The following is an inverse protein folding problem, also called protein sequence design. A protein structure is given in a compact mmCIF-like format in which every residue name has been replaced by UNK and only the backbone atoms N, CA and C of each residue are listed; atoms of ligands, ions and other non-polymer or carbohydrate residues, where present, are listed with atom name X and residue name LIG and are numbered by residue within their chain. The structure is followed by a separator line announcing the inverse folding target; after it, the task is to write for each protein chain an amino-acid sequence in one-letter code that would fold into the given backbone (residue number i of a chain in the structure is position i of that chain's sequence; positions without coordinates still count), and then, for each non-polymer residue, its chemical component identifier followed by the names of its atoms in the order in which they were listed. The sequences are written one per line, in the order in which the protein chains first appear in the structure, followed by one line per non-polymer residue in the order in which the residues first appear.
data_IF_482221622448
#
_entry.id   IF_482221622448
#
_cell.length_a   1.000
_cell.length_b   1.000
_cell.length_c   1.000
_cell.angle_alpha   90.00
_cell.angle_beta   90.00
_cell.angle_gamma   90.00
#
_symmetry.space_group_name_H-M   'P 1'
#
loop_
_entity.id
_entity.type
_entity.pdbx_description
1 polymer ?
#
# COMPACT_ATOMS: atom_id res chain seq x y z
N UNK A 1 11.82 -3.84 -2.29
CA UNK A 1 10.93 -4.43 -3.05
C UNK A 1 9.28 -4.68 -2.54
N UNK A 2 9.10 -5.32 -1.44
CA UNK A 2 7.81 -5.64 -0.54
C UNK A 2 6.99 -4.63 -0.36
N UNK A 3 7.65 -3.43 0.12
CA UNK A 3 6.27 -1.87 0.12
C UNK A 3 5.73 -1.95 -1.20
N UNK A 4 6.85 -2.21 -2.51
CA UNK A 4 5.92 -1.50 -3.37
C UNK A 4 5.10 -2.83 -4.09
N UNK A 5 5.15 -4.04 -3.85
CA UNK A 5 4.27 -5.20 -4.48
C UNK A 5 2.84 -5.27 -3.24
N UNK A 6 3.07 -4.64 -2.16
CA UNK A 6 2.07 -4.23 -1.25
C UNK A 6 1.36 -2.96 -1.73
N UNK A 7 2.10 -2.15 -2.10
CA UNK A 7 1.35 -1.00 -2.74
C UNK A 7 0.57 -1.42 -4.36
N UNK A 8 1.24 -2.41 -5.10
CA UNK A 8 0.63 -2.60 -5.92
C UNK A 8 -0.78 -3.44 -6.06
N UNK A 9 -0.65 -4.58 -4.96
CA UNK A 9 -1.78 -5.50 -4.37
C UNK A 9 -2.66 -4.58 -4.01
N UNK A 10 -2.64 -3.23 -3.03
CA UNK A 10 -4.01 -2.69 -2.81
C UNK A 10 -4.51 -1.74 -3.70
N UNK A 11 -3.59 -1.25 -4.71
CA UNK A 11 -3.97 -0.20 -5.29
C UNK A 11 -4.71 -1.23 -6.37
N UNK A 12 -4.49 -2.52 -6.80
CA UNK A 12 -5.52 -3.11 -7.75
C UNK A 12 -6.57 -3.10 -6.93
N UNK A 13 -7.02 -4.26 -6.11
CA UNK A 13 -7.81 -4.12 -4.86
C UNK A 13 -9.02 -2.99 -5.07
N UNK A 14 -8.20 -1.73 -4.67
CA UNK A 14 -9.02 -0.43 -4.39
C UNK A 14 -9.27 -0.43 -5.81
N UNK A 15 -9.07 -0.50 -6.97
CA UNK A 15 -8.98 -0.20 -8.07
C UNK A 15 -9.96 -1.10 -8.63
N UNK A 16 -10.50 -2.47 -8.52
CA UNK A 16 -11.47 -3.16 -8.58
C UNK A 16 -12.52 -2.73 -8.03
N UNK A 17 -12.72 -2.52 -6.50
CA UNK A 17 -13.73 -2.44 -6.13
C UNK A 17 -14.43 -1.14 -6.10
N UNK A 18 -13.65 -0.08 -6.36
CA UNK A 18 -13.69 1.64 -6.89
C UNK A 18 -14.41 1.08 -8.29
N UNK A 19 -14.46 0.18 -8.83
CA UNK A 19 -15.00 0.27 -10.71
C UNK A 19 -16.81 -0.32 -9.77
N UNK A 20 -16.40 -1.58 -9.11
CA UNK A 20 -17.85 -1.86 -8.93
C UNK A 20 -18.87 -1.29 -7.94
N UNK A 21 -18.41 -0.70 -7.15
CA UNK A 21 -19.38 0.59 -6.27
C UNK A 21 -19.01 2.08 -6.74
N UNK A 22 -18.52 2.14 -8.10
CA UNK A 22 -18.65 3.61 -8.54
C UNK A 22 -19.75 4.78 -8.31
N UNK A 23 -20.54 4.41 -8.75
CA UNK A 23 -21.97 4.77 -9.17
C UNK A 23 -22.26 5.30 -7.62
N UNK A 24 -22.69 4.06 -6.47
CA UNK A 24 -22.73 4.46 -5.17
C UNK A 24 -21.90 5.38 -4.40
N UNK A 25 -20.83 5.18 -4.94
CA UNK A 25 -19.76 6.25 -3.95
C UNK A 25 -19.45 7.35 -4.30
N UNK A 26 -19.76 7.62 -5.45
CA UNK A 26 -19.37 8.70 -6.57
C UNK A 26 -20.72 9.81 -5.86
N UNK A 27 -22.04 9.33 -5.79
CA UNK A 27 -22.85 10.24 -5.11
C UNK A 27 -22.81 10.87 -3.53
N UNK A 28 -22.05 9.92 -3.02
CA UNK A 28 -21.80 10.19 -1.10
C UNK A 28 -21.12 11.58 -0.95
N UNK A 29 -20.15 11.71 -1.39
CA UNK A 29 -19.40 13.15 -1.77
C UNK A 29 -18.60 13.47 -2.62
N UNK A 30 -18.34 14.30 -3.05
CA UNK A 30 -17.41 15.08 -4.22
C UNK A 30 -16.04 14.58 -4.19
N UNK A 31 -15.82 14.68 -2.77
CA UNK A 31 -14.53 14.47 -1.91
C UNK A 31 -13.92 12.94 -2.19
N UNK A 32 -14.58 11.94 -1.75
CA UNK A 32 -14.88 10.49 -2.39
C UNK A 32 -14.39 10.47 -3.81
N UNK A 33 -15.50 11.55 -4.57
CA UNK A 33 -15.50 11.55 -6.46
C UNK A 33 -14.19 11.18 -6.72
N UNK A 34 -13.31 12.44 -6.22
CA UNK A 34 -12.31 12.87 -6.20
C UNK A 34 -11.14 11.54 -6.37
N UNK A 35 -11.23 10.96 -5.02
CA UNK A 35 -10.15 9.77 -4.86
C UNK A 35 -10.22 8.43 -5.32
N UNK A 36 -11.64 8.38 -5.53
CA UNK A 36 -11.91 7.21 -6.58
C UNK A 36 -11.69 7.57 -7.98
N UNK A 37 -11.67 8.65 -8.68
CA UNK A 37 -11.08 9.03 -9.75
C UNK A 37 -9.40 9.26 -9.38
N UNK A 38 -8.48 9.55 -9.08
CA UNK A 38 -7.18 9.46 -8.77
C UNK A 38 -6.83 8.15 -8.29
N UNK A 39 -7.74 7.16 -7.52
CA UNK A 39 -7.21 5.45 -7.56
C UNK A 39 -7.21 4.74 -9.05
N UNK A 40 -8.54 5.47 -9.47
CA UNK A 40 -8.30 4.94 -11.11
C UNK A 40 -7.12 4.87 -12.00
N UNK A 41 -6.90 6.12 -11.73
CA UNK A 41 -5.83 6.58 -12.55
C UNK A 41 -4.23 6.29 -11.89
N UNK A 42 -4.08 5.58 -10.84
CA UNK A 42 -3.16 5.13 -10.48
C UNK A 42 -3.39 3.62 -11.11
N UNK A 43 -4.65 2.62 -10.52
CA UNK A 43 -4.73 1.34 -11.40
C UNK A 43 -4.49 0.91 -12.83
N UNK A 44 -4.87 2.14 -13.51
CA UNK A 44 -4.39 2.63 -14.75
C UNK A 44 -2.80 3.15 -15.31
N UNK A 45 -2.17 3.72 -14.36
CA UNK A 45 -0.75 3.66 -13.92
C UNK A 45 0.07 2.11 -14.17
N UNK A 46 -0.35 1.40 -12.54
CA UNK A 46 -0.11 0.13 -12.25
C UNK A 46 -0.63 -1.00 -13.86
N UNK A 47 -1.25 -0.78 -14.60
CA UNK A 47 -2.15 -1.56 -15.67
C UNK A 47 -0.72 -1.68 -16.32
N UNK A 48 -0.90 -0.25 -16.97
CA UNK A 48 0.29 -0.01 -17.80
C UNK A 48 1.69 -0.26 -17.78
N UNK A 49 2.37 -0.08 -15.98
CA UNK A 49 3.49 -0.67 -15.61
C UNK A 49 3.68 -2.33 -16.11
N UNK A 50 3.04 -2.57 -15.68
CA UNK A 50 2.82 -4.10 -15.71
C UNK A 50 2.86 -4.95 -17.62
N UNK A 51 1.92 -4.00 -18.57
CA UNK A 51 2.18 -4.02 -19.64
C UNK A 51 3.91 -3.51 -19.99
N UNK A 52 3.68 -2.71 -20.14
CA UNK A 52 5.36 -1.78 -20.34
C UNK A 52 6.40 -3.21 -19.57
N UNK A 53 6.53 -3.40 -18.57
CA UNK A 53 7.43 -4.59 -18.12
C UNK A 53 7.38 -5.84 -19.64
N UNK A 54 6.19 -6.53 -19.69
CA UNK A 54 6.70 -7.32 -20.71
C UNK A 54 7.14 -7.03 -22.18
N UNK A 55 6.22 -5.54 -23.11
CA UNK A 55 6.07 -5.19 -24.31
C UNK A 55 7.73 -4.42 -24.28
N UNK A 56 8.17 -3.32 -23.07
CA UNK A 56 8.96 -2.49 -23.19
C UNK A 56 9.98 -2.59 -22.42
N UNK A 57 10.97 -3.13 -22.43
CA UNK A 57 12.14 -3.03 -22.13
C UNK A 57 13.10 -2.01 -21.55
N UNK A 58 13.11 -1.41 -22.65
CA UNK A 58 14.22 -0.18 -22.79
C UNK A 58 13.10 0.99 -22.15
N UNK A 59 11.67 1.12 -22.45
CA UNK A 59 10.99 2.40 -21.83
C UNK A 59 11.87 3.43 -21.14
N UNK A 60 12.16 3.45 -20.12
CA UNK A 60 12.75 3.86 -18.91
C UNK A 60 14.39 4.79 -19.49
N UNK A 61 15.00 3.69 -19.90
CA UNK A 61 16.23 4.42 -20.52
C UNK A 61 16.18 5.43 -21.61
N UNK A 62 14.78 5.25 -22.86
CA UNK A 62 14.85 5.77 -23.62
C UNK A 62 13.75 7.00 -23.39
N UNK A 63 12.92 7.23 -22.75
CA UNK A 63 11.97 8.44 -21.80
C UNK A 63 12.77 9.04 -20.75
N UNK A 64 13.60 8.18 -19.94
CA UNK A 64 14.52 9.42 -19.26
C UNK A 64 15.84 9.65 -19.62
N UNK A 65 16.80 9.14 -20.48
CA UNK A 65 17.65 9.82 -21.26
C UNK A 65 17.37 11.28 -21.22
N UNK A 66 16.68 11.85 -21.71
CA UNK A 66 16.69 13.17 -21.64
C UNK A 66 16.39 14.02 -21.06
N UNK A 67 16.49 13.40 -19.04
CA UNK A 67 16.34 14.26 -18.01
C UNK A 67 17.30 14.27 -17.29
N UNK A 68 18.10 12.91 -17.66
CA UNK A 68 19.57 12.65 -16.75
C UNK A 68 20.34 14.00 -16.41
N UNK A 69 20.49 15.50 -17.62
CA UNK A 69 21.20 15.75 -17.44
C UNK A 69 20.52 17.05 -16.35
N UNK A 70 19.29 16.94 -15.60
CA UNK A 70 19.05 17.55 -14.30
C UNK A 70 19.98 17.41 -13.35
N UNK A 71 20.69 18.61 -12.75
CA UNK A 71 21.16 17.86 -11.73
C UNK A 71 20.39 17.45 -10.24
N UNK A 72 19.24 17.56 -9.75
CA UNK A 72 18.31 17.29 -8.99
C UNK A 72 18.27 15.60 -9.39
N UNK A 73 18.13 15.24 -10.73
CA UNK A 73 17.86 14.15 -11.01
C UNK A 73 18.92 12.81 -11.20
N UNK A 74 19.96 13.36 -11.44
CA UNK A 74 20.84 12.32 -11.77
C UNK A 74 21.23 11.31 -10.61
N UNK A 75 21.17 11.89 -9.40
CA UNK A 75 20.85 10.31 -8.37
C UNK A 75 19.91 9.68 -8.36
N UNK A 76 18.43 9.75 -8.82
CA UNK A 76 17.11 9.00 -8.91
C UNK A 76 17.25 8.46 -10.02
N UNK A 77 17.34 8.76 -11.32
CA UNK A 77 17.03 8.15 -12.32
C UNK A 77 17.99 6.96 -13.25
N UNK A 78 18.90 6.98 -12.55
CA UNK A 78 19.75 5.64 -12.31
C UNK A 78 19.23 4.71 -11.87
N UNK A 79 19.10 4.82 -10.17
CA UNK A 79 18.32 3.85 -9.87
C UNK A 79 16.86 3.39 -10.08
N UNK A 80 16.22 3.91 -10.46
CA UNK A 80 14.96 4.15 -11.31
C UNK A 80 15.19 3.26 -12.55
N UNK A 81 16.21 2.99 -13.45
CA UNK A 81 16.41 2.56 -14.69
C UNK A 81 16.78 1.01 -13.93
N UNK A 82 17.65 1.17 -13.20
CA UNK A 82 18.56 -0.61 -12.64
C UNK A 82 17.38 -1.26 -11.93
N UNK A 83 16.13 -0.63 -11.12
CA UNK A 83 14.93 -1.07 -10.60
C UNK A 83 13.67 -1.56 -11.45
N UNK A 84 13.67 -0.52 -12.57
CA UNK A 84 12.92 -1.10 -13.96
C UNK A 84 13.82 -2.42 -14.61
N UNK A 85 14.99 -2.30 -14.75
CA UNK A 85 15.88 -3.10 -15.18
C UNK A 85 15.58 -4.84 -14.33
N UNK A 86 15.99 -5.18 -13.10
CA UNK A 86 16.14 -5.45 -12.34
C UNK A 86 14.06 -6.13 -12.71
N UNK A 87 13.40 -5.54 -12.41
CA UNK A 87 11.81 -5.63 -12.63
C UNK A 87 11.65 -6.39 -13.73
N UNK A 88 12.04 -6.06 -15.10
CA UNK A 88 12.01 -6.79 -16.28
C UNK A 88 12.40 -8.21 -16.10
N UNK A 89 13.62 -8.62 -15.58
CA UNK A 89 14.48 -9.54 -14.94
C UNK A 89 13.15 -10.75 -14.19
N UNK A 90 12.64 -10.43 -13.62
CA UNK A 90 11.97 -10.92 -13.09
C UNK A 90 10.45 -10.81 -13.19
N UNK A 91 9.97 -10.44 -14.78
CA UNK A 91 8.94 -10.46 -14.66
C UNK A 91 7.22 -11.20 -14.53
N UNK A 92 7.73 -12.36 -14.66
CA UNK A 92 6.94 -13.60 -14.01
C UNK A 92 6.82 -13.96 -12.60
N UNK A 93 7.52 -13.81 -11.88
CA UNK A 93 7.44 -13.88 -10.49
C UNK A 93 7.20 -12.37 -9.72
N UNK A 94 7.02 -10.88 -10.15
CA UNK A 94 6.24 -10.14 -10.04
C UNK A 94 4.78 -10.40 -10.11
N UNK A 95 4.16 -10.58 -11.01
CA UNK A 95 3.01 -11.71 -11.13
C UNK A 95 2.23 -11.83 -10.05
N UNK A 96 2.92 -13.14 -10.09
CA UNK A 96 2.43 -13.66 -9.03
C UNK A 96 2.91 -13.27 -7.47
N UNK A 97 3.82 -12.44 -7.29
CA UNK A 97 3.82 -12.12 -6.06
C UNK A 97 3.15 -10.70 -5.71
N UNK A 98 2.50 -9.92 -6.66
CA UNK A 98 1.70 -8.93 -6.96
C UNK A 98 0.03 -9.73 -6.36
N UNK A 99 -0.13 -11.03 -6.99
CA UNK A 99 -1.53 -12.22 -6.85
C UNK A 99 -1.11 -12.44 -5.43
N UNK A 100 -0.30 -12.61 -4.60
CA UNK A 100 -0.05 -12.98 -3.25
C UNK A 100 -0.25 -11.66 -2.32
N UNK A 101 0.34 -10.59 -2.96
CA UNK A 101 0.18 -9.35 -2.16
C UNK A 101 -1.57 -9.19 -2.22
N UNK A 102 -2.20 -8.97 -3.45
CA UNK A 102 -3.63 -8.86 -3.25
C UNK A 102 -4.22 -10.02 -2.25
N UNK A 103 -3.95 -11.10 -2.15
CA UNK A 103 -4.88 -11.98 -1.12
C UNK A 103 -4.17 -11.62 0.12
N UNK A 104 -3.20 -10.99 0.63
CA UNK A 104 -2.91 -10.51 1.76
C UNK A 104 -3.34 -9.34 1.94
N UNK A 105 -3.33 -8.65 1.22
CA UNK A 105 -4.40 -6.93 1.16
C UNK A 105 -5.58 -7.15 1.33
N UNK A 106 -6.46 -8.10 1.01
CA UNK A 106 -7.49 -8.57 0.77
C UNK A 106 -8.04 -8.84 2.52
N UNK A 107 -7.10 -10.06 2.62
CA UNK A 107 -7.25 -10.36 4.32
C UNK A 107 -6.92 -9.54 5.44
N UNK A 108 -5.94 -8.18 4.79
CA UNK A 108 -6.11 -6.84 5.69
C UNK A 108 -6.93 -6.27 5.93
N UNK A 109 -7.78 -5.98 5.02
CA UNK A 109 -8.96 -4.93 4.67
C UNK A 109 -9.90 -5.96 5.37
N UNK A 110 -10.25 -7.42 5.06
CA UNK A 110 -11.51 -8.29 5.72
C UNK A 110 -11.52 -8.08 7.65
N UNK A 111 -9.98 -8.27 8.02
CA UNK A 111 -9.35 -7.93 8.86
C UNK A 111 -9.61 -6.64 10.18
N UNK A 112 -9.56 -5.85 9.27
CA UNK A 112 -10.00 -4.48 9.73
C UNK A 112 -11.60 -4.16 9.83
N UNK A 113 -12.18 -4.58 9.21
CA UNK A 113 -13.80 -4.63 8.91
C UNK A 113 -13.99 -5.55 10.51
N UNK A 114 -13.69 -6.50 10.26
CA UNK A 114 -14.11 -7.67 11.56
C UNK A 114 -13.60 -6.90 12.88
N UNK A 115 -12.69 -6.41 12.87
CA UNK A 115 -11.75 -5.50 14.00
C UNK A 115 -12.97 -4.00 14.62
N UNK A 116 -13.37 -3.49 13.66
CA UNK A 116 -14.18 -2.30 13.68
C UNK A 116 -15.68 -2.23 13.73
N UNK A 117 -16.41 -2.95 12.68
CA UNK A 117 -17.40 -2.79 12.43
C UNK A 117 -18.78 -2.58 13.90
N UNK A 118 -18.28 -3.51 14.83
CA UNK A 118 -18.90 -3.42 16.31
C UNK A 118 -18.48 -2.42 16.81
N UNK A 119 -17.91 -1.17 16.61
CA UNK A 119 -17.33 -0.07 17.56
C UNK A 119 -18.29 1.36 16.49
N UNK A 120 -18.68 1.11 15.06
CA UNK A 120 -18.64 1.97 14.66
C UNK A 120 -20.20 2.31 14.62
N UNK A 121 -19.98 3.79 14.92
CA UNK A 121 -20.72 4.80 15.24
C UNK A 121 -21.64 5.30 13.63
N UNK A 122 -22.56 4.13 13.18
CA UNK A 122 -23.03 4.45 11.93
C UNK A 122 -22.74 2.65 11.03
N UNK A 123 -23.76 3.21 9.91
CA UNK A 123 -23.85 2.09 9.26
C UNK A 123 -22.74 1.75 8.36
N UNK A 124 -21.30 0.78 9.15
CA UNK A 124 -20.00 0.80 8.10
C UNK A 124 -20.74 -0.75 7.42
N UNK A 125 -20.99 -0.91 6.24
CA UNK A 125 -21.51 -1.77 5.68
C UNK A 125 -20.12 -2.68 4.72
N UNK A 126 -20.04 -3.97 4.88
CA UNK A 126 -18.75 -4.54 4.19
C UNK A 126 -18.61 -4.27 2.83
N UNK A 127 -19.22 -4.14 2.32
CA UNK A 127 -19.46 -4.17 0.61
C UNK A 127 -18.28 -2.98 0.54
N UNK A 128 -18.65 -1.89 1.26
CA UNK A 128 -17.79 -0.44 0.98
C UNK A 128 -16.22 -0.35 1.84
N UNK A 129 -16.03 -1.84 2.70
CA UNK A 129 -14.36 -1.52 2.97
C UNK A 129 -14.11 -1.67 1.88
N UNK A 130 -13.54 -2.78 1.16
CA UNK A 130 -12.53 -2.52 0.15
C UNK A 130 -12.38 -1.50 -0.78
N UNK A 131 -13.64 -0.83 -0.96
CA UNK A 131 -13.29 0.73 -1.81
C UNK A 131 -13.03 2.02 -0.66
N UNK A 132 -12.85 1.86 0.59
CA UNK A 132 -12.65 3.14 1.35
C UNK A 132 -11.69 2.89 2.37
N UNK A 133 -11.40 1.35 2.81
CA UNK A 133 -10.33 1.02 3.80
C UNK A 133 -8.90 1.21 3.35
N UNK A 134 -8.87 0.95 1.62
CA UNK A 134 -7.44 0.64 1.03
C UNK A 134 -7.03 2.58 0.77
N UNK A 135 -8.00 2.73 0.97
CA UNK A 135 -7.60 4.80 0.25
C UNK A 135 -6.96 4.65 1.73
N UNK A 136 -7.21 4.76 2.90
CA UNK A 136 -6.88 4.98 3.58
C UNK A 136 -4.88 4.43 4.16
N UNK A 137 -4.82 2.90 3.60
CA UNK A 137 -3.89 2.34 3.82
C UNK A 137 -2.95 2.95 2.74
N UNK A 138 -2.97 3.09 1.65
CA UNK A 138 -2.53 4.02 0.67
C UNK A 138 -1.76 5.17 1.03
N UNK A 139 -2.54 5.98 2.11
CA UNK A 139 -2.22 7.58 2.25
C UNK A 139 -1.15 7.39 3.45
N UNK A 140 -1.44 5.99 3.93
CA UNK A 140 -0.38 5.93 4.94
C UNK A 140 0.50 5.10 4.42
N UNK A 141 0.71 3.96 3.73
CA UNK A 141 1.52 3.66 3.14
C UNK A 141 2.84 4.59 2.35
N UNK A 142 2.30 6.09 2.02
CA UNK A 142 2.98 6.90 1.38
C UNK A 142 3.94 7.83 2.05
N UNK A 143 5.13 8.07 2.50
CA UNK A 143 5.68 8.04 3.17
C UNK A 143 5.95 10.14 3.23
N UNK A 144 4.82 10.59 3.31
CA UNK A 144 4.50 11.94 3.61
C UNK A 144 5.12 12.56 5.02
N UNK A 145 4.80 11.57 5.91
CA UNK A 145 4.95 11.97 7.46
C UNK A 145 5.51 10.47 8.22
N UNK A 146 5.89 10.97 9.61
CA UNK A 146 6.49 10.02 10.46
C UNK A 146 5.81 9.24 10.90
N UNK A 147 5.88 7.30 11.02
CA UNK A 147 5.49 6.82 11.19
C UNK A 147 3.60 6.63 10.78
N UNK A 148 2.88 7.20 9.84
CA UNK A 148 1.38 6.81 9.63
C UNK A 148 0.32 7.32 10.42
N UNK A 149 0.66 7.19 11.94
CA UNK A 149 -0.22 7.68 12.88
C UNK A 149 -1.57 8.66 12.83
N UNK A 150 -0.55 9.77 12.62
CA UNK A 150 -1.00 10.90 12.80
C UNK A 150 -1.87 11.51 11.24
N UNK A 151 -1.10 10.73 10.23
CA UNK A 151 -2.49 10.89 8.75
C UNK A 151 -3.54 9.65 8.83
N UNK A 152 -2.93 8.33 9.28
CA UNK A 152 -4.15 7.12 9.67
C UNK A 152 -4.88 7.83 10.02
N UNK A 153 -4.88 8.27 11.27
CA UNK A 153 -6.21 9.06 12.21
C UNK A 153 -7.19 9.93 11.25
N UNK A 154 -6.61 10.53 11.11
CA UNK A 154 -7.28 12.01 9.93
C UNK A 154 -7.71 11.53 8.55
N UNK A 155 -7.09 11.20 8.06
CA UNK A 155 -7.29 10.10 6.74
C UNK A 155 -8.81 9.51 6.95
N UNK A 156 -9.16 7.99 8.12
CA UNK A 156 -9.86 7.52 8.33
C UNK A 156 -11.02 8.08 8.53
N UNK A 157 -11.06 9.31 9.88
CA UNK A 157 -11.82 10.25 10.58
C UNK A 157 -12.61 10.87 9.18
N UNK A 158 -11.79 11.05 8.07
CA UNK A 158 -12.38 11.83 6.79
C UNK A 158 -13.35 10.69 6.24
N UNK A 159 -12.66 9.57 5.75
CA UNK A 159 -13.40 8.44 5.18
C UNK A 159 -14.61 7.85 5.55
N UNK A 160 -14.57 8.00 6.92
CA UNK A 160 -15.84 7.55 7.83
C UNK A 160 -16.61 8.64 7.66
N UNK A 161 -16.26 9.68 8.10
CA UNK A 161 -17.70 11.14 7.96
C UNK A 161 -18.10 10.81 6.71
N UNK A 162 -17.18 10.74 5.85
CA UNK A 162 -18.18 10.84 4.35
C UNK A 162 -19.26 9.63 3.76
N UNK A 163 -18.94 8.57 4.84
CA UNK A 163 -20.49 7.61 5.15
C UNK A 163 -21.22 7.88 5.96
N UNK A 164 -20.81 8.92 7.01
CA UNK A 164 -21.84 9.27 8.25
C UNK A 164 -21.52 8.52 9.13
N UNK A 165 -20.16 7.61 9.53
CA UNK A 165 -19.21 6.97 10.83
C UNK A 165 -18.89 8.11 11.65
N UNK A 166 -19.29 8.71 12.45
CA UNK A 166 -18.89 9.83 13.20
C UNK A 166 -17.37 9.41 13.84
N UNK A 167 -17.26 8.41 14.48
CA UNK A 167 -15.95 7.59 15.31
C UNK A 167 -14.78 6.81 14.17
N UNK A 168 -14.92 7.44 13.04
CA UNK A 168 -13.85 6.64 11.94
C UNK A 168 -12.12 6.76 12.78
N UNK A 169 -12.00 7.57 13.05
CA UNK A 169 -10.67 8.04 13.57
C UNK A 169 -10.23 6.89 14.96
N UNK A 170 -11.05 6.55 15.87
CA UNK A 170 -10.87 5.59 16.88
C UNK A 170 -11.19 4.19 16.05
N UNK A 171 -12.11 4.04 15.46
CA UNK A 171 -11.43 2.54 14.54
C UNK A 171 -10.59 2.13 13.94
N UNK A 172 -9.98 3.24 13.61
CA UNK A 172 -8.29 3.09 12.94
C UNK A 172 -7.47 3.04 13.97
N UNK A 173 -7.69 3.40 15.21
CA UNK A 173 -6.73 3.50 16.08
C UNK A 173 -7.15 2.17 17.16
N UNK A 174 -8.20 1.66 17.37
CA UNK A 174 -8.62 -0.07 17.39
C UNK A 174 -8.05 -0.83 16.64
N UNK A 175 -7.93 -0.83 15.59
CA UNK A 175 -7.30 -1.62 14.83
C UNK A 175 -5.63 -1.53 14.72
N UNK A 176 -5.16 -0.59 14.72
CA UNK A 176 -3.74 0.07 14.82
C UNK A 176 -3.31 -0.67 16.09
N UNK A 177 -3.92 -0.32 17.04
CA UNK A 177 -3.45 -0.54 18.70
C UNK A 177 -3.38 -2.48 18.74
N UNK A 178 -4.09 -2.88 18.07
CA UNK A 178 -4.38 -4.33 18.04
C UNK A 178 -3.45 -4.60 16.78
N UNK A 179 -3.06 -4.39 15.67
CA UNK A 179 -1.52 -4.90 14.94
C UNK A 179 -0.33 -4.45 15.73
N UNK A 180 -0.52 -3.22 16.60
CA UNK A 180 1.31 -3.21 17.02
C UNK A 180 1.66 -4.35 18.32
N UNK A 181 -0.25 -4.62 19.02
CA UNK A 181 0.50 -5.70 20.16
C UNK A 181 0.62 -7.12 19.18
N UNK A 182 0.04 -7.26 17.79
CA UNK A 182 0.92 -8.11 17.17
C UNK A 182 1.85 -8.37 16.80
N UNK A 183 2.39 -7.57 16.85
CA UNK A 183 3.91 -6.92 16.02
C UNK A 183 4.58 -7.28 17.09
N UNK A 184 4.13 -6.29 18.08
CA UNK A 184 5.06 -7.20 19.23
C UNK A 184 5.32 -8.47 20.00
N UNK A 185 4.22 -9.46 19.51
CA UNK A 185 4.50 -10.26 19.31
C UNK A 185 6.00 -11.14 19.23
N UNK A 186 6.58 -10.54 18.14
CA UNK A 186 7.56 -10.71 17.31
C UNK A 186 8.85 -10.62 17.91
N UNK A 187 8.61 -10.01 18.97
CA UNK A 187 9.98 -9.33 19.69
C UNK A 187 10.66 -10.39 20.64
N UNK A 188 9.29 -11.71 21.32
CA UNK A 188 9.26 -12.98 21.84
C UNK A 188 10.08 -13.95 21.38
N UNK A 189 9.89 -14.31 19.74
CA UNK A 189 11.43 -15.21 19.09
C UNK A 189 12.57 -14.34 19.06
N UNK A 190 12.45 -13.27 18.88
CA UNK A 190 13.55 -12.60 19.11
C UNK A 190 14.69 -12.49 20.17
N UNK A 191 13.64 -12.31 21.71
CA UNK A 191 14.41 -12.65 22.91
C UNK A 191 14.92 -14.12 22.75
N UNK A 192 14.40 -15.39 22.58
CA UNK A 192 14.38 -16.13 23.01
C UNK A 192 15.49 -16.88 21.79
N UNK A 193 15.95 -16.05 21.05
CA UNK A 193 17.12 -16.32 20.07
C UNK A 193 18.69 -16.56 20.88
N UNK A 194 19.06 -17.36 20.80
CA UNK A 194 20.35 -17.65 21.43
C UNK A 194 21.26 -16.59 20.73
N UNK A 195 22.43 -15.79 21.28
CA UNK A 195 23.23 -14.98 21.21
C UNK A 195 24.45 -15.84 19.85
N UNK A 196 24.55 -16.43 19.71
CA UNK A 196 25.55 -16.74 18.52
C UNK A 196 24.66 -16.45 17.34
N UNK A 197 23.53 -16.83 17.00
CA UNK A 197 22.26 -16.70 15.93
C UNK A 197 21.97 -14.92 15.94
N UNK A 198 22.07 -14.73 16.77
CA UNK A 198 21.78 -12.83 16.76
C UNK A 198 23.33 -12.48 16.10
N UNK A 199 24.46 -13.11 16.39
CA UNK A 199 25.81 -12.56 15.95
C UNK A 199 25.58 -12.90 14.39
N UNK A 200 25.38 -14.28 13.97
CA UNK A 200 25.17 -14.33 12.77
C UNK A 200 24.51 -13.72 11.83
N UNK A 201 23.11 -13.49 12.09
CA UNK A 201 21.95 -12.35 11.45
C UNK A 201 22.81 -10.77 11.28
N UNK A 202 23.18 -10.31 12.68
CA UNK A 202 23.65 -9.18 12.71
C UNK A 202 25.06 -8.62 10.97
N UNK A 203 25.79 -9.92 11.43
CA UNK A 203 27.02 -10.15 10.38
C UNK A 203 26.03 -10.18 8.61
N UNK A 204 25.12 -11.24 8.45
CA UNK A 204 24.31 -10.77 7.25
C UNK A 204 23.70 -9.65 6.70
N UNK A 205 22.90 -8.96 7.90
CA UNK A 205 22.91 -7.76 7.60
C UNK A 205 23.51 -6.68 7.20
N UNK A 206 24.42 -7.06 8.02
CA UNK A 206 25.97 -6.09 7.38
C UNK A 206 26.43 -6.07 5.71
N UNK A 207 26.11 -7.74 5.35
CA UNK A 207 26.84 -8.14 3.85
C UNK A 207 25.82 -7.35 2.77
N UNK A 208 24.42 -7.68 3.37
CA UNK A 208 22.97 -7.08 2.74
C UNK A 208 22.96 -5.80 2.54
N UNK A 209 23.57 -4.50 2.99
CA UNK A 209 23.74 -3.60 3.27
C UNK A 209 24.78 -2.59 2.44
N UNK A 210 25.97 -3.36 2.16
CA UNK A 210 26.61 -2.91 1.44
C UNK A 210 26.82 -3.61 -0.17
#
# INVERSE_FOLDING_TARGET
MDRFVGLFGLIIILGLFSIINYESLSQMSSDIKTLLDINLLLLAGVIFGFIALFFFKELPKKLLSPFMKISFLEKLLPKLIDAWENLCMFRHRIILLTFISMIIQGLTVVNFWYVVHPFAEGEFLFRYSFSIVPIGFVAIALPIAPSGLGVGHAVFHKLFGFMGVANGASLFNIYFILLLLGNLLGIIPYLLMNKSKRKSLNELEKEANL
#
